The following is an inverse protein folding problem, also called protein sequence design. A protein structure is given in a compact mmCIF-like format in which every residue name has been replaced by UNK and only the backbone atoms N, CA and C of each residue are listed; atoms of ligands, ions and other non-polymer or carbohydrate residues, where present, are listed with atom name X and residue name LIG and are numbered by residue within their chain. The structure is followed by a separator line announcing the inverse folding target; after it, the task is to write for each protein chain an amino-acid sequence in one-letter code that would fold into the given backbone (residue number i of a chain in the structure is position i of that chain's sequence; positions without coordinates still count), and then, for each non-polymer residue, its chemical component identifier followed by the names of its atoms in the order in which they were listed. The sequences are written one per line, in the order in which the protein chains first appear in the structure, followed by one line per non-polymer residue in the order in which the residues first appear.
data_IF_806749709110
#
_entry.id   IF_806749709110
#
_cell.length_a   1.000
_cell.length_b   1.000
_cell.length_c   1.000
_cell.angle_alpha   90.00
_cell.angle_beta   90.00
_cell.angle_gamma   90.00
#
_symmetry.space_group_name_H-M   'P 1'
#
loop_
_entity.id
_entity.type
_entity.pdbx_description
1 polymer ?
#
# COMPACT_ATOMS: atom_id res chain seq x y z
N UNK A 1 -6.39 29.81 7.19
CA UNK A 1 -5.96 28.49 7.29
C UNK A 1 -5.92 28.40 5.62
N UNK A 2 -4.84 27.77 4.94
CA UNK A 2 -5.56 27.84 3.56
C UNK A 2 -5.90 26.60 2.92
N UNK A 3 -6.80 26.37 1.65
CA UNK A 3 -7.69 25.23 1.65
C UNK A 3 -7.06 24.49 0.78
N UNK A 4 -7.26 23.10 1.09
CA UNK A 4 -6.87 22.00 0.47
C UNK A 4 -7.96 20.91 -0.62
N UNK A 5 -7.97 21.15 -1.67
CA UNK A 5 -8.93 19.58 -2.43
C UNK A 5 -7.93 18.51 -1.94
N UNK A 6 -8.23 17.79 -1.47
CA UNK A 6 -7.67 16.61 -1.87
C UNK A 6 -8.13 14.98 -2.37
N UNK A 7 -7.87 14.97 -3.90
CA UNK A 7 -8.50 14.00 -4.65
C UNK A 7 -8.08 12.80 -4.93
N UNK A 8 -9.16 11.88 -4.55
CA UNK A 8 -8.51 10.59 -3.96
C UNK A 8 -9.58 9.49 -4.47
N UNK A 9 -8.97 8.12 -4.15
CA UNK A 9 -10.63 7.06 -4.82
C UNK A 9 -10.30 5.95 -3.04
N UNK A 10 -11.56 4.88 -3.10
CA UNK A 10 -11.20 4.41 -2.25
C UNK A 10 -10.63 3.07 -1.77
N UNK A 11 -9.35 2.92 -2.68
CA UNK A 11 -8.09 2.44 -2.61
C UNK A 11 -7.00 2.72 -1.70
N UNK A 12 -7.52 4.38 -1.84
CA UNK A 12 -6.41 4.80 -0.91
C UNK A 12 -6.15 5.24 0.43
N UNK A 13 -7.86 4.92 0.82
CA UNK A 13 -8.11 4.54 1.77
C UNK A 13 -7.11 4.50 3.32
N UNK A 14 -6.36 3.55 3.44
CA UNK A 14 -5.60 3.62 4.49
C UNK A 14 -4.16 3.99 4.07
N UNK A 15 -4.14 4.72 3.72
CA UNK A 15 -3.22 5.45 3.31
C UNK A 15 -3.07 7.10 3.84
N UNK A 16 -5.22 7.40 3.11
CA UNK A 16 -5.49 8.97 3.20
C UNK A 16 -5.65 9.16 5.24
N UNK A 17 -6.59 8.36 5.54
CA UNK A 17 -6.37 8.27 7.08
C UNK A 17 -4.94 8.10 7.57
N UNK A 18 -3.94 8.39 7.48
CA UNK A 18 -2.51 8.23 7.48
C UNK A 18 -1.89 10.14 7.66
N UNK A 19 -2.31 10.43 6.11
CA UNK A 19 -1.44 11.14 5.76
C UNK A 19 -2.16 12.49 5.84
N UNK A 20 -3.79 12.45 6.22
CA UNK A 20 -4.45 13.79 5.65
C UNK A 20 -4.16 14.30 7.47
N UNK A 21 -4.25 13.63 8.44
CA UNK A 21 -4.62 14.38 9.53
C UNK A 21 -2.40 14.79 9.80
N UNK A 22 -2.13 14.64 9.42
CA UNK A 22 -1.05 15.30 9.58
C UNK A 22 -1.13 17.32 9.68
N UNK A 23 -1.83 17.11 8.05
CA UNK A 23 -1.68 19.00 7.46
C UNK A 23 -2.77 18.97 7.77
N UNK A 24 -3.60 18.91 8.82
CA UNK A 24 -5.16 19.18 9.25
C UNK A 24 -5.24 20.52 9.89
N UNK A 25 -3.66 20.81 10.71
CA UNK A 25 -3.77 22.60 11.24
C UNK A 25 -3.42 23.40 10.20
N UNK A 26 -2.84 23.06 9.28
CA UNK A 26 -2.27 23.98 8.45
C UNK A 26 -2.96 24.32 7.12
N UNK A 27 -3.73 23.30 6.86
CA UNK A 27 -5.02 23.55 5.93
C UNK A 27 -6.37 22.92 6.00
N UNK A 28 -7.71 23.53 5.61
CA UNK A 28 -9.23 23.54 5.67
C UNK A 28 -9.19 22.22 4.67
N UNK A 29 -9.11 20.98 4.87
CA UNK A 29 -9.49 20.29 3.68
C UNK A 29 -10.38 19.63 3.63
N UNK A 30 -10.47 19.80 2.24
CA UNK A 30 -11.98 18.99 1.12
C UNK A 30 -11.66 17.69 0.56
N UNK A 31 -11.86 16.80 0.99
CA UNK A 31 -11.98 15.33 0.53
C UNK A 31 -13.32 14.72 -1.19
N UNK A 32 -12.72 14.69 -2.17
CA UNK A 32 -13.20 14.06 -3.13
C UNK A 32 -13.18 13.16 -3.62
N UNK A 33 -13.80 11.84 -3.29
CA UNK A 33 -12.98 10.16 -3.25
C UNK A 33 -14.26 9.65 -4.76
N UNK A 34 -14.18 9.27 -4.90
CA UNK A 34 -14.47 8.08 -5.54
C UNK A 34 -14.71 6.63 -5.27
N UNK A 35 -15.71 6.51 -5.37
CA UNK A 35 -16.11 4.93 -4.36
C UNK A 35 -16.39 4.11 -5.51
N UNK A 36 -15.14 3.08 -5.41
CA UNK A 36 -15.29 1.58 -6.58
C UNK A 36 -15.55 0.59 -5.88
N UNK A 37 -15.37 0.74 -4.12
CA UNK A 37 -15.10 -1.28 -3.39
C UNK A 37 -16.35 -0.51 -2.53
N UNK A 38 -17.65 -1.29 -2.14
CA UNK A 38 -19.00 -0.91 -1.91
C UNK A 38 -18.55 -1.43 0.25
N UNK A 39 -17.11 -1.71 0.26
CA UNK A 39 -16.92 -2.28 1.33
C UNK A 39 -15.98 -0.86 2.00
N UNK A 40 -15.83 -0.17 1.54
CA UNK A 40 -15.17 0.96 1.87
C UNK A 40 -15.37 2.54 1.99
N UNK A 41 -15.87 2.33 3.42
CA UNK A 41 -16.84 3.97 3.31
C UNK A 41 -15.98 5.14 4.07
N UNK A 42 -15.74 5.51 2.92
CA UNK A 42 -15.12 7.26 3.57
C UNK A 42 -16.31 7.98 4.29
N UNK A 43 -16.30 7.69 5.52
CA UNK A 43 -16.70 8.78 5.89
C UNK A 43 -16.29 9.97 7.03
N UNK A 44 -16.68 10.70 7.04
CA UNK A 44 -15.90 11.89 7.98
C UNK A 44 -15.60 11.93 9.37
N UNK A 45 -16.61 11.06 9.95
CA UNK A 45 -15.93 10.56 11.57
C UNK A 45 -14.51 9.85 11.15
N UNK A 46 -13.98 9.10 10.28
CA UNK A 46 -13.04 8.07 10.45
C UNK A 46 -11.86 9.14 9.68
N UNK A 47 -12.06 10.06 9.21
CA UNK A 47 -10.75 11.04 9.05
C UNK A 47 -10.91 12.18 9.69
N UNK A 48 -9.93 12.55 10.88
CA UNK A 48 -10.14 13.53 11.70
C UNK A 48 -9.52 14.34 10.97
N UNK A 49 -10.77 15.93 11.14
CA UNK A 49 -10.15 17.07 11.08
C UNK A 49 -10.15 17.38 9.32
N UNK A 50 -10.86 16.42 8.79
CA UNK A 50 -11.49 16.80 7.32
C UNK A 50 -12.54 17.53 7.28
N UNK A 51 -13.00 19.20 6.63
CA UNK A 51 -13.83 19.47 6.81
C UNK A 51 -14.84 19.40 5.77
N UNK A 52 -15.29 18.49 4.78
CA UNK A 52 -16.04 18.11 3.89
C UNK A 52 -15.23 16.64 2.79
N UNK A 53 -16.09 15.91 3.08
CA UNK A 53 -16.25 14.74 1.81
C UNK A 53 -17.60 15.06 0.83
N UNK A 54 -16.74 14.90 -0.38
CA UNK A 54 -17.72 15.25 -1.33
C UNK A 54 -17.43 13.45 -2.30
N UNK A 55 -18.74 12.40 -1.95
CA UNK A 55 -18.15 11.48 -2.81
C UNK A 55 -19.01 10.89 -3.94
N UNK A 56 -18.38 10.47 -5.65
CA UNK A 56 -18.81 9.77 -6.33
C UNK A 56 -18.69 8.56 -6.84
N UNK A 57 -19.37 8.09 -7.57
CA UNK A 57 -19.40 6.76 -8.10
C UNK A 57 -18.41 6.89 -9.58
N UNK A 58 -17.40 5.84 -9.74
CA UNK A 58 -16.81 5.60 -10.79
C UNK A 58 -17.45 4.22 -11.46
N UNK A 59 -17.11 4.65 -13.01
CA UNK A 59 -17.52 3.38 -13.71
C UNK A 59 -16.68 2.10 -13.68
N UNK A 60 -17.76 0.72 -13.02
CA UNK A 60 -17.40 -0.40 -12.97
C UNK A 60 -18.43 -1.19 -13.75
N UNK A 61 -17.51 -2.29 -14.70
CA UNK A 61 -17.84 -3.38 -15.69
C UNK A 61 -19.28 -3.63 -15.89
N UNK A 62 -20.31 -3.52 -14.28
CA UNK A 62 -21.77 -4.05 -14.93
C UNK A 62 -22.63 -2.51 -14.17
N UNK A 63 -22.55 -1.68 -14.56
CA UNK A 63 -22.90 -0.36 -13.43
C UNK A 63 -23.91 0.26 -14.56
N UNK A 64 -24.95 0.62 -14.26
CA UNK A 64 -25.91 1.49 -14.96
C UNK A 64 -24.96 2.98 -15.47
N UNK A 65 -24.63 2.82 -16.65
CA UNK A 65 -23.85 3.96 -17.02
C UNK A 65 -24.25 5.47 -17.16
N UNK A 66 -25.46 5.55 -17.10
CA UNK A 66 -26.68 6.97 -16.80
C UNK A 66 -26.32 7.46 -15.36
N UNK A 67 -26.39 6.44 -14.36
CA UNK A 67 -26.35 6.73 -13.34
C UNK A 67 -24.82 6.89 -12.94
N UNK A 68 -23.79 6.33 -13.64
CA UNK A 68 -22.56 6.71 -13.02
C UNK A 68 -22.22 8.32 -13.48
N UNK A 69 -22.45 8.44 -15.05
CA UNK A 69 -22.65 9.98 -15.60
C UNK A 69 -23.36 11.03 -14.73
N UNK A 70 -24.46 10.59 -14.34
CA UNK A 70 -24.72 11.70 -13.02
C UNK A 70 -24.29 11.89 -12.33
N UNK A 71 -24.07 10.93 -11.62
CA UNK A 71 -22.82 11.03 -10.34
C UNK A 71 -21.32 11.97 -10.97
N UNK A 72 -21.10 11.48 -11.97
CA UNK A 72 -19.53 11.84 -12.32
C UNK A 72 -20.06 13.71 -12.30
N UNK A 73 -21.12 14.16 -13.27
CA UNK A 73 -21.36 15.35 -13.57
C UNK A 73 -21.53 16.21 -11.97
N UNK A 74 -22.18 15.51 -11.34
CA UNK A 74 -22.18 15.96 -9.76
C UNK A 74 -20.88 16.52 -9.09
N UNK A 75 -20.40 15.30 -9.62
CA UNK A 75 -18.74 15.43 -8.90
C UNK A 75 -17.69 16.74 -9.45
N UNK A 76 -18.19 16.47 -10.77
CA UNK A 76 -17.36 17.83 -11.39
C UNK A 76 -18.03 19.35 -10.85
N UNK A 77 -18.94 19.53 -10.86
CA UNK A 77 -20.24 20.63 -10.37
C UNK A 77 -19.60 20.78 -9.27
N UNK A 78 -19.47 20.10 -8.10
CA UNK A 78 -18.96 20.27 -6.96
C UNK A 78 -18.07 20.87 -6.65
N UNK A 79 -17.05 19.80 -7.40
CA UNK A 79 -15.17 20.11 -7.55
C UNK A 79 -15.36 21.71 -8.09
N UNK A 80 -15.69 22.33 -9.06
CA UNK A 80 -15.57 23.38 -9.53
C UNK A 80 -16.37 24.59 -9.02
N UNK A 81 -17.31 24.07 -7.92
CA UNK A 81 -17.85 25.31 -6.89
C UNK A 81 -16.73 25.32 -5.67
N UNK A 82 -16.38 24.14 -5.63
CA UNK A 82 -15.33 24.49 -4.50
C UNK A 82 -14.51 25.29 -4.86
N UNK A 83 -13.34 25.04 -6.40
CA UNK A 83 -12.33 25.60 -7.12
C UNK A 83 -12.59 26.90 -7.43
N UNK A 84 -13.38 27.56 -8.17
CA UNK A 84 -13.70 28.34 -9.20
C UNK A 84 -13.79 29.69 -7.76
N UNK A 85 -13.03 30.51 -8.02
CA UNK A 85 -12.74 31.67 -7.12
C UNK A 85 -11.88 31.92 -6.37
N UNK A 86 -11.17 31.05 -6.29
CA UNK A 86 -9.86 31.04 -4.71
C UNK A 86 -8.71 31.07 -5.48
N UNK A 87 -8.06 31.99 -5.73
CA UNK A 87 -6.67 31.76 -6.39
C UNK A 87 -5.60 30.77 -5.82
N UNK A 88 -5.45 30.64 -4.13
CA UNK A 88 -4.45 30.24 -3.08
C UNK A 88 -5.00 28.22 -2.73
N UNK A 89 -5.45 27.59 -3.55
CA UNK A 89 -5.77 26.35 -2.81
C UNK A 89 -4.91 25.86 -3.79
N UNK A 90 -4.58 24.87 -2.57
CA UNK A 90 -3.33 23.47 -3.01
C UNK A 90 -4.37 22.76 -3.45
N UNK A 91 -3.98 21.63 -4.44
CA UNK A 91 -4.40 20.66 -4.65
C UNK A 91 -3.49 19.44 -4.74
N UNK A 92 -4.29 18.20 -4.36
CA UNK A 92 -3.29 17.13 -4.46
C UNK A 92 -4.18 16.32 -4.67
N UNK A 93 -3.71 15.84 -6.11
CA UNK A 93 -4.63 14.35 -6.84
C UNK A 93 -4.06 13.53 -6.78
N UNK A 94 -4.62 12.56 -5.96
CA UNK A 94 -3.98 10.81 -6.15
C UNK A 94 -4.51 10.47 -7.06
N UNK A 95 -3.77 9.75 -7.88
CA UNK A 95 -3.56 9.61 -9.11
C UNK A 95 -5.00 8.16 -9.78
N UNK A 96 -5.53 8.50 -10.00
CA UNK A 96 -6.54 7.41 -9.64
C UNK A 96 -7.10 6.52 -10.95
N UNK A 97 -7.42 5.16 -11.23
CA UNK A 97 -7.35 4.29 -12.25
C UNK A 97 -8.44 4.46 -12.68
N UNK A 98 -9.02 5.42 -12.45
CA UNK A 98 -10.39 5.76 -13.51
C UNK A 98 -10.14 6.64 -14.20
N UNK A 99 -9.88 5.83 -15.74
CA UNK A 99 -9.78 6.82 -16.71
C UNK A 99 -10.54 7.77 -17.63
N UNK A 100 -12.31 7.96 -16.83
CA UNK A 100 -12.85 9.02 -17.09
C UNK A 100 -12.15 9.95 -16.46
N UNK A 101 -11.97 10.02 -15.04
CA UNK A 101 -11.82 10.95 -14.49
C UNK A 101 -10.46 11.12 -15.02
N UNK A 102 -9.28 11.23 -15.43
CA UNK A 102 -8.22 11.49 -15.92
C UNK A 102 -8.26 11.94 -17.03
N UNK A 103 -9.19 11.85 -18.18
CA UNK A 103 -9.48 12.32 -18.96
C UNK A 103 -10.22 13.67 -19.01
N UNK A 104 -11.22 13.70 -17.97
CA UNK A 104 -12.21 14.83 -17.74
C UNK A 104 -11.33 15.78 -16.92
N UNK A 105 -11.51 15.18 -15.50
CA UNK A 105 -10.59 16.07 -14.57
C UNK A 105 -9.71 16.81 -14.84
N UNK A 106 -8.78 15.87 -15.23
CA UNK A 106 -7.47 16.74 -15.74
C UNK A 106 -7.02 17.60 -16.16
N UNK A 107 -8.29 17.84 -16.99
CA UNK A 107 -7.98 19.28 -17.59
C UNK A 107 -8.58 20.53 -16.95
N UNK A 108 -9.51 20.40 -15.74
CA UNK A 108 -9.88 21.04 -14.99
C UNK A 108 -9.16 21.44 -13.87
N UNK A 109 -8.42 20.40 -13.68
CA UNK A 109 -6.77 21.02 -12.51
C UNK A 109 -6.23 22.01 -13.14
N UNK A 110 -6.11 23.22 -12.33
CA UNK A 110 -4.66 24.08 -12.68
C UNK A 110 -3.45 23.34 -12.48
N UNK A 111 -2.56 23.55 -13.10
CA UNK A 111 -1.05 23.02 -13.40
C UNK A 111 -0.33 23.40 -12.53
N UNK A 112 -0.27 24.60 -12.07
CA UNK A 112 0.83 25.49 -11.09
C UNK A 112 0.17 25.42 -9.39
N UNK A 113 -0.98 24.49 -9.23
CA UNK A 113 -1.14 24.11 -7.95
C UNK A 113 -1.82 22.92 -8.13
N UNK A 114 -1.60 21.88 -8.64
CA UNK A 114 -1.88 20.35 -8.39
C UNK A 114 -0.25 19.89 -8.14
N UNK A 115 -0.33 18.75 -6.96
CA UNK A 115 0.42 17.97 -6.93
C UNK A 115 -0.61 16.90 -7.37
N UNK A 116 0.52 15.89 -8.09
CA UNK A 116 0.13 14.45 -8.60
C UNK A 116 0.65 13.70 -7.98
N UNK A 117 -0.31 12.81 -6.70
CA UNK A 117 0.40 11.40 -6.29
C UNK A 117 0.36 10.52 -7.38
N UNK A 118 1.59 9.64 -7.55
CA UNK A 118 1.62 8.22 -8.25
C UNK A 118 2.31 7.36 -7.22
N UNK A 119 1.66 6.59 -7.46
CA UNK A 119 1.76 4.95 -6.42
C UNK A 119 2.58 4.25 -7.41
N UNK A 120 2.60 3.87 -8.88
CA UNK A 120 3.30 3.16 -9.73
C UNK A 120 4.11 3.83 -10.79
N UNK A 121 4.62 4.33 -11.07
CA UNK A 121 5.33 5.04 -12.27
C UNK A 121 5.86 3.94 -12.89
N UNK A 122 6.89 2.65 -12.21
CA UNK A 122 7.45 1.49 -12.76
C UNK A 122 6.40 0.55 -12.84
N UNK A 123 5.61 0.25 -14.32
CA UNK A 123 4.44 -0.47 -14.02
C UNK A 123 5.23 -2.36 -14.03
N UNK A 124 4.40 -2.79 -13.01
CA UNK A 124 4.52 -4.73 -12.85
C UNK A 124 4.39 -5.47 -14.35
N UNK A 125 5.12 -5.83 -14.50
CA UNK A 125 5.07 -7.13 -15.85
C UNK A 125 3.71 -7.86 -15.89
N UNK A 126 3.09 -7.79 -17.14
CA UNK A 126 1.48 -8.04 -16.75
C UNK A 126 0.29 -7.27 -17.01
N UNK A 127 0.71 -6.08 -16.92
CA UNK A 127 -0.54 -4.99 -16.83
C UNK A 127 -0.89 -4.47 -18.46
N UNK A 128 -1.88 -4.44 -19.10
CA UNK A 128 -1.76 -4.11 -20.57
C UNK A 128 -1.46 -2.48 -20.66
N UNK A 129 -0.21 -2.67 -21.31
CA UNK A 129 0.52 -1.49 -20.60
C UNK A 129 0.58 -0.01 -22.07
N UNK A 130 -0.28 -0.45 -23.10
CA UNK A 130 -0.07 0.41 -24.04
C UNK A 130 -0.82 1.96 -23.91
N UNK A 131 -2.16 1.68 -22.97
CA UNK A 131 -3.26 2.57 -23.21
C UNK A 131 -3.13 2.85 -22.11
N UNK A 132 -3.02 2.60 -20.90
CA UNK A 132 -2.23 2.93 -19.65
C UNK A 132 -1.31 4.05 -19.64
N UNK A 133 -0.05 3.62 -20.34
CA UNK A 133 1.15 4.29 -20.41
C UNK A 133 0.45 5.76 -21.47
N UNK A 134 -0.12 5.71 -22.32
CA UNK A 134 -0.68 7.20 -23.45
C UNK A 134 -1.14 8.09 -22.19
N UNK A 135 -2.09 7.30 -21.23
CA UNK A 135 -2.70 8.29 -20.73
C UNK A 135 -1.58 9.20 -19.54
N UNK A 136 -1.02 7.92 -19.20
CA UNK A 136 -0.39 8.59 -18.02
C UNK A 136 0.65 9.51 -18.46
N UNK A 137 1.25 9.57 -19.40
CA UNK A 137 2.18 10.62 -20.26
C UNK A 137 1.39 11.40 -20.36
N UNK A 138 0.18 12.03 -20.63
CA UNK A 138 -0.57 13.41 -20.75
C UNK A 138 -0.87 13.82 -19.35
N UNK A 139 -0.32 12.96 -18.28
CA UNK A 139 -0.58 13.67 -17.06
C UNK A 139 0.57 14.48 -16.56
N UNK A 140 1.50 13.69 -17.12
CA UNK A 140 3.39 13.83 -16.66
C UNK A 140 3.53 14.69 -17.58
N UNK A 141 2.91 15.16 -18.91
CA UNK A 141 3.15 16.51 -19.84
C UNK A 141 2.59 17.37 -19.06
N UNK A 142 0.97 17.51 -18.73
CA UNK A 142 0.30 18.45 -18.31
C UNK A 142 0.89 19.09 -17.31
N UNK A 143 1.19 18.50 -15.67
CA UNK A 143 1.67 19.25 -14.29
C UNK A 143 2.76 18.94 -14.34
N UNK A 144 3.18 19.71 -13.44
CA UNK A 144 4.69 20.51 -13.11
C UNK A 144 5.63 19.52 -11.41
N UNK A 145 4.64 19.41 -10.96
CA UNK A 145 4.73 18.81 -9.30
C UNK A 145 4.06 17.31 -9.17
N UNK A 146 4.75 16.37 -8.62
CA UNK A 146 4.44 14.99 -8.34
C UNK A 146 5.01 15.06 -7.03
N UNK A 147 3.92 13.65 -6.30
CA UNK A 147 4.48 13.20 -5.14
C UNK A 147 4.33 11.18 -5.45
N UNK A 148 5.62 10.79 -4.52
CA UNK A 148 6.08 9.48 -4.71
C UNK A 148 5.94 8.75 -3.91
N UNK A 149 5.17 7.51 -3.41
CA UNK A 149 5.59 7.11 -1.95
C UNK A 149 7.05 6.02 -2.39
N UNK A 150 7.83 6.13 -3.11
CA UNK A 150 8.76 5.30 -2.95
C UNK A 150 10.31 6.48 -3.90
N UNK A 151 11.00 6.56 -3.28
CA UNK A 151 12.34 7.14 -3.55
C UNK A 151 13.03 6.42 -4.63
N UNK A 152 13.13 5.67 -4.87
CA UNK A 152 13.19 5.13 -6.66
C UNK A 152 12.57 5.10 -7.44
N UNK A 153 10.99 5.21 -7.20
CA UNK A 153 10.02 5.95 -8.01
C UNK A 153 10.00 7.08 -8.88
N UNK A 154 10.68 8.28 -7.36
CA UNK A 154 10.81 9.47 -8.03
C UNK A 154 11.98 9.54 -8.66
N UNK A 155 13.24 8.87 -8.23
CA UNK A 155 14.42 9.06 -8.71
C UNK A 155 14.49 9.28 -10.43
N UNK A 156 13.75 7.81 -10.40
CA UNK A 156 13.10 6.96 -12.33
C UNK A 156 12.54 8.13 -12.40
N UNK A 157 11.79 8.92 -12.43
CA UNK A 157 10.95 9.70 -12.94
C UNK A 157 11.54 10.83 -13.42
N UNK A 158 12.07 11.09 -12.20
CA UNK A 158 13.22 12.70 -12.30
C UNK A 158 14.17 12.09 -13.38
N UNK A 159 14.96 11.54 -13.43
CA UNK A 159 15.62 11.31 -14.91
C UNK A 159 15.53 11.17 -15.99
N UNK A 160 13.63 10.60 -16.20
CA UNK A 160 13.18 11.02 -17.21
C UNK A 160 12.17 12.19 -17.42
N UNK A 161 11.60 12.65 -16.66
CA UNK A 161 11.37 14.00 -16.76
C UNK A 161 12.03 15.51 -16.02
N UNK A 162 12.98 15.40 -16.02
CA UNK A 162 14.17 16.39 -15.71
C UNK A 162 13.33 17.67 -15.41
N UNK A 163 12.67 18.05 -16.06
CA UNK A 163 11.55 19.53 -15.79
C UNK A 163 10.97 19.80 -15.12
N UNK A 164 10.38 18.12 -14.55
CA UNK A 164 9.19 18.54 -13.34
C UNK A 164 9.98 18.30 -11.97
N UNK A 165 8.97 19.13 -10.97
CA UNK A 165 9.71 18.81 -9.74
C UNK A 165 9.13 17.88 -9.27
N UNK A 166 9.49 16.93 -8.69
CA UNK A 166 8.86 15.63 -7.25
C UNK A 166 9.74 15.59 -6.35
N UNK A 167 8.81 14.93 -4.99
CA UNK A 167 9.22 14.66 -3.74
C UNK A 167 8.36 13.27 -3.37
N UNK A 168 9.03 12.94 -2.53
CA UNK A 168 8.61 11.24 -2.11
C UNK A 168 7.96 11.68 -0.72
N UNK A 169 7.46 10.66 -0.19
CA UNK A 169 7.43 9.84 1.09
C UNK A 169 7.29 8.78 1.11
N UNK A 170 7.96 8.07 2.16
CA UNK A 170 7.72 6.62 2.28
C UNK A 170 6.29 6.34 2.67
N UNK A 171 6.25 5.09 2.09
CA UNK A 171 4.17 4.51 2.28
C UNK A 171 4.19 4.54 3.67
N UNK A 172 3.25 5.02 4.36
CA UNK A 172 2.77 5.54 5.88
C UNK A 172 2.59 3.92 6.19
N UNK A 173 2.96 3.55 7.32
CA UNK A 173 2.12 2.69 8.28
C UNK A 173 0.92 2.71 8.59
N UNK A 174 0.65 1.31 8.00
CA UNK A 174 -1.19 1.03 8.38
C UNK A 174 -1.31 0.31 9.31
N UNK A 175 -2.20 0.93 10.06
CA UNK A 175 -2.61 0.53 11.40
C UNK A 175 -4.17 0.03 11.20
N UNK A 176 -4.47 -1.11 12.01
CA UNK A 176 -5.67 -2.02 11.75
C UNK A 176 -6.78 -2.28 13.22
N UNK A 177 -5.78 -0.94 14.44
CA UNK A 177 -6.36 -1.24 15.64
C UNK A 177 -5.50 -2.09 16.26
N UNK A 178 -5.74 -2.00 17.57
CA UNK A 178 -4.63 -2.58 18.52
C UNK A 178 -4.64 -3.99 18.45
N UNK A 179 -3.65 -4.71 18.95
CA UNK A 179 -3.45 -6.53 18.61
C UNK A 179 -3.17 -6.47 20.00
N UNK A 180 -2.91 -7.53 20.52
CA UNK A 180 -2.81 -8.47 21.65
C UNK A 180 -1.93 -9.65 21.26
N UNK A 181 -0.53 -9.69 20.90
CA UNK A 181 0.52 -10.76 20.45
C UNK A 181 0.53 -12.31 21.13
N UNK A 182 -0.18 -12.95 20.46
CA UNK A 182 -0.11 -14.52 20.59
C UNK A 182 1.28 -15.26 21.13
N UNK A 183 1.46 -15.85 21.79
CA UNK A 183 3.42 -16.85 21.99
C UNK A 183 2.96 -17.59 21.60
N UNK A 184 4.06 -18.13 20.78
CA UNK A 184 3.91 -19.17 20.35
C UNK A 184 6.04 -19.84 20.97
N UNK A 185 5.71 -21.10 21.15
CA UNK A 185 6.91 -21.25 21.66
C UNK A 185 8.02 -21.78 20.38
N UNK A 186 8.85 -22.28 19.85
CA UNK A 186 10.24 -22.63 19.44
C UNK A 186 9.28 -23.78 18.79
N UNK A 187 9.60 -24.26 17.68
CA UNK A 187 8.94 -25.30 16.75
C UNK A 187 7.44 -25.43 16.42
N UNK A 188 6.74 -23.98 17.14
CA UNK A 188 5.47 -24.07 17.17
C UNK A 188 4.89 -22.60 16.62
N UNK A 189 6.33 -21.64 15.70
CA UNK A 189 5.78 -20.34 15.08
C UNK A 189 4.35 -20.84 13.71
N UNK A 190 3.84 -19.72 14.23
CA UNK A 190 2.90 -19.23 12.75
C UNK A 190 3.61 -18.42 12.07
N UNK A 191 3.45 -19.08 10.40
CA UNK A 191 3.82 -17.73 9.27
C UNK A 191 2.61 -17.33 8.44
N UNK A 192 2.95 -16.57 8.18
CA UNK A 192 1.81 -15.67 7.61
C UNK A 192 2.14 -15.36 6.32
N UNK A 193 1.24 -15.70 5.29
CA UNK A 193 1.35 -14.92 3.90
C UNK A 193 0.19 -13.76 3.67
N UNK A 194 0.05 -12.59 3.71
CA UNK A 194 -1.01 -11.84 3.51
C UNK A 194 -1.15 -10.68 2.19
N UNK A 195 -2.43 -10.53 2.19
CA UNK A 195 -3.11 -10.18 0.90
C UNK A 195 -3.54 -10.35 -0.28
N UNK A 196 -3.68 -9.31 -1.65
CA UNK A 196 -4.38 -9.82 -2.75
C UNK A 196 -3.00 -10.69 -3.51
N UNK A 197 -3.36 -12.40 -3.52
CA UNK A 197 -2.59 -13.27 -4.48
C UNK A 197 -2.43 -13.14 -5.84
N UNK A 198 -0.93 -12.87 -6.38
CA UNK A 198 -0.52 -12.31 -7.86
C UNK A 198 0.50 -13.39 -7.70
N UNK A 199 0.85 -13.80 -8.79
CA UNK A 199 1.96 -14.71 -9.59
C UNK A 199 3.57 -14.41 -9.08
N UNK A 200 3.58 -12.71 -8.67
CA UNK A 200 5.22 -12.53 -8.62
C UNK A 200 5.44 -12.54 -7.20
N UNK A 201 3.92 -12.60 -6.57
CA UNK A 201 4.37 -12.88 -4.65
C UNK A 201 4.46 -14.47 -4.35
N UNK A 202 4.74 -15.30 -5.44
CA UNK A 202 5.22 -16.57 -5.25
C UNK A 202 4.18 -17.19 -3.78
N UNK A 203 3.16 -17.40 -3.96
CA UNK A 203 2.42 -17.97 -3.31
C UNK A 203 3.26 -19.91 -3.26
N UNK A 204 3.43 -20.07 -4.45
CA UNK A 204 3.80 -21.52 -5.32
C UNK A 204 4.64 -22.09 -3.52
N UNK A 205 6.06 -20.71 -3.53
CA UNK A 205 7.41 -21.14 -2.44
C UNK A 205 6.76 -21.35 -1.22
N UNK A 206 5.79 -20.54 -1.13
CA UNK A 206 4.72 -20.65 0.42
C UNK A 206 4.77 -21.74 0.59
N UNK A 207 4.02 -22.52 -0.32
CA UNK A 207 3.09 -23.44 -0.09
C UNK A 207 3.82 -25.00 -0.34
N UNK A 208 4.82 -24.81 -1.00
CA UNK A 208 6.22 -25.75 -1.19
C UNK A 208 7.18 -25.92 0.40
N UNK A 209 7.50 -24.66 1.16
CA UNK A 209 8.09 -24.84 1.88
C UNK A 209 7.26 -24.96 2.91
N UNK A 210 6.06 -24.84 3.36
CA UNK A 210 5.39 -25.94 4.64
C UNK A 210 5.27 -26.72 4.00
N UNK A 211 5.28 -27.79 3.24
CA UNK A 211 5.68 -29.08 3.17
C UNK A 211 7.04 -29.89 3.73
N UNK A 212 7.92 -29.10 3.85
CA UNK A 212 9.23 -29.49 3.97
C UNK A 212 9.62 -28.66 5.63
N UNK A 213 9.05 -28.60 6.24
CA UNK A 213 9.26 -27.81 7.54
C UNK A 213 9.06 -29.12 8.55
N UNK A 214 10.06 -28.12 9.86
CA UNK A 214 10.22 -29.11 10.57
C UNK A 214 8.33 -29.32 11.78
N UNK A 215 7.83 -29.93 12.03
CA UNK A 215 6.72 -30.56 13.10
C UNK A 215 6.56 -29.40 13.80
N UNK A 216 5.35 -29.10 13.84
CA UNK A 216 4.95 -28.27 14.88
C UNK A 216 4.79 -26.70 13.74
N UNK A 217 5.22 -26.24 13.18
CA UNK A 217 4.96 -24.98 12.30
C UNK A 217 3.58 -25.11 11.26
N UNK A 218 3.35 -24.03 11.73
CA UNK A 218 1.81 -23.55 11.02
C UNK A 218 1.48 -22.42 9.85
N UNK A 219 1.11 -22.56 8.96
CA UNK A 219 0.87 -21.88 7.60
C UNK A 219 -0.45 -21.00 7.56
N UNK A 220 -0.51 -19.64 7.28
CA UNK A 220 -2.03 -18.87 7.51
C UNK A 220 -1.52 -18.20 6.31
N UNK A 221 -2.28 -18.96 4.99
CA UNK A 221 -2.89 -17.73 3.89
C UNK A 221 -3.72 -16.94 3.79
N UNK A 222 -4.29 -15.49 3.79
CA UNK A 222 -5.05 -14.92 4.05
C UNK A 222 -5.14 -13.61 3.18
N UNK A 223 -5.94 -13.40 1.77
CA UNK A 223 -6.16 -12.70 0.66
C UNK A 223 -6.83 -13.41 -0.42
N UNK A 224 -7.80 -12.16 -1.27
CA UNK A 224 -8.02 -12.73 -2.01
C UNK A 224 -7.19 -12.74 -3.16
N UNK A 225 -7.83 -14.12 -4.34
CA UNK A 225 -7.12 -14.74 -5.54
C UNK A 225 -7.92 -14.81 -6.72
N UNK A 226 -7.88 -14.58 -7.90
CA UNK A 226 -8.23 -14.86 -8.85
C UNK A 226 -8.21 -16.14 -9.28
N UNK A 227 -6.99 -17.18 -9.31
CA UNK A 227 -6.97 -17.96 -9.70
C UNK A 227 -6.27 -18.98 -8.46
N UNK A 228 -7.08 -19.60 -7.65
CA UNK A 228 -6.84 -20.17 -6.72
C UNK A 228 -6.82 -21.75 -7.00
N UNK A 229 -7.78 -21.94 -8.27
CA UNK A 229 -7.37 -23.82 -8.51
C UNK A 229 -6.15 -23.96 -8.52
N UNK A 230 -5.36 -23.13 -9.41
CA UNK A 230 -3.90 -23.13 -9.61
C UNK A 230 -3.00 -23.82 -7.88
N UNK A 231 -3.35 -23.01 -7.21
CA UNK A 231 -2.52 -23.24 -5.84
C UNK A 231 -3.23 -24.22 -4.73
N UNK A 232 -4.62 -24.76 -4.98
CA UNK A 232 -5.48 -25.70 -4.07
C UNK A 232 -4.99 -26.58 -4.82
N UNK A 233 -4.15 -26.92 -5.82
CA UNK A 233 -3.98 -28.35 -6.73
C UNK A 233 -2.67 -28.72 -5.76
N UNK A 234 -1.95 -27.33 -5.20
CA UNK A 234 -0.40 -27.74 -4.45
C UNK A 234 -0.31 -28.11 -3.19
N UNK A 235 -1.88 -27.76 -2.25
CA UNK A 235 -2.36 -28.41 -1.35
C UNK A 235 -3.08 -30.05 -1.23
N UNK A 236 -3.26 -30.31 -2.37
CA UNK A 236 -3.81 -31.59 -2.44
C UNK A 236 -3.19 -32.66 -2.01
N UNK A 237 -3.51 -33.51 -0.76
CA UNK A 237 -2.97 -34.72 0.04
C UNK A 237 -1.37 -34.31 0.33
N UNK A 238 -1.38 -32.53 0.72
CA UNK A 238 -0.08 -32.56 1.67
C UNK A 238 -0.53 -32.39 3.28
N UNK A 239 0.60 -31.63 3.97
CA UNK A 239 0.39 -31.93 5.61
C UNK A 239 -0.88 -30.93 5.68
N UNK A 240 -1.56 -30.98 6.83
CA UNK A 240 -2.44 -30.38 6.99
C UNK A 240 -2.12 -28.86 7.97
N UNK A 241 -1.04 -28.79 7.32
CA UNK A 241 -0.26 -27.19 8.56
C UNK A 241 -1.06 -26.06 7.49
N UNK A 242 -1.57 -25.68 6.83
CA UNK A 242 -1.65 -24.53 5.85
C UNK A 242 -3.48 -24.40 5.95
N UNK A 243 -3.15 -23.23 7.02
CA UNK A 243 -5.20 -22.53 6.87
C UNK A 243 -4.81 -21.77 5.71
N UNK A 244 -6.24 -21.43 5.38
CA UNK A 244 -6.14 -20.75 4.19
C UNK A 244 -8.12 -19.96 4.38
N UNK A 245 -7.56 -18.90 4.10
CA UNK A 245 -8.53 -17.86 4.22
C UNK A 245 -8.63 -16.93 2.75
N UNK A 246 -9.24 -17.49 1.46
CA UNK A 246 -9.15 -17.00 0.47
C UNK A 246 -10.33 -16.24 0.08
N UNK A 247 -10.25 -14.92 0.57
CA UNK A 247 -11.37 -14.20 0.21
C UNK A 247 -10.53 -12.34 0.19
N UNK A 248 -11.09 -11.58 0.04
CA UNK A 248 -10.76 -10.27 0.65
C UNK A 248 -11.43 -10.40 2.01
N UNK A 249 -10.06 -9.75 2.57
CA UNK A 249 -9.88 -9.59 4.17
C UNK A 249 -10.39 -8.04 4.58
N UNK A 250 -11.40 -7.99 5.15
CA UNK A 250 -11.66 -6.69 5.77
C UNK A 250 -10.60 -5.73 6.46
N UNK A 251 -10.80 -4.94 6.59
CA UNK A 251 -9.89 -4.10 7.31
C UNK A 251 -10.27 -4.08 8.96
N UNK A 252 -11.31 -4.46 9.33
CA UNK A 252 -11.95 -4.86 10.56
C UNK A 252 -10.76 -6.13 11.29
N UNK A 253 -10.80 -7.29 10.11
CA UNK A 253 -10.34 -8.74 10.63
C UNK A 253 -8.75 -8.31 10.50
N UNK A 254 -7.95 -7.54 9.44
CA UNK A 254 -6.61 -7.34 9.32
C UNK A 254 -5.86 -7.62 10.59
N UNK A 255 -6.09 -7.05 12.03
CA UNK A 255 -5.03 -6.96 12.90
C UNK A 255 -5.37 -8.55 13.74
N UNK A 256 -5.95 -9.48 13.47
CA UNK A 256 -5.96 -10.52 14.21
C UNK A 256 -5.41 -11.43 13.13
N UNK A 257 -5.01 -11.60 11.94
CA UNK A 257 -3.67 -12.31 11.52
C UNK A 257 -2.54 -11.69 11.84
N UNK A 258 -2.75 -10.61 11.74
CA UNK A 258 -0.98 -10.11 12.44
C UNK A 258 -0.74 -10.27 13.88
N UNK A 259 -2.18 -10.45 14.83
CA UNK A 259 -1.77 -10.59 16.49
C UNK A 259 -1.25 -12.68 16.13
N UNK A 260 -2.01 -13.14 15.50
CA UNK A 260 -1.60 -14.72 15.44
C UNK A 260 -0.11 -14.81 15.08
N UNK A 261 0.21 -14.31 14.11
CA UNK A 261 1.23 -14.85 13.02
C UNK A 261 2.62 -14.22 13.97
N UNK A 262 4.01 -15.48 13.77
CA UNK A 262 4.69 -14.87 14.44
C UNK A 262 5.90 -14.10 13.31
N UNK A 263 5.64 -14.65 12.29
CA UNK A 263 6.39 -14.09 11.00
C UNK A 263 5.33 -13.82 9.85
N UNK A 264 5.84 -12.30 9.35
CA UNK A 264 5.30 -12.26 7.65
C UNK A 264 6.03 -12.70 6.48
N UNK A 265 6.00 -13.39 6.13
CA UNK A 265 6.62 -13.91 4.50
C UNK A 265 5.93 -13.38 3.44
N UNK A 266 7.23 -12.62 2.72
CA UNK A 266 6.89 -12.13 1.37
C UNK A 266 7.94 -12.44 0.31
N UNK A 267 8.05 -13.93 -0.29
CA UNK A 267 8.97 -14.45 -1.13
C UNK A 267 8.96 -14.37 -2.47
N UNK A 268 8.86 -12.67 -3.01
CA UNK A 268 8.05 -12.07 -3.79
C UNK A 268 8.78 -12.17 -5.07
N UNK A 269 9.52 -12.06 -5.95
CA UNK A 269 10.53 -11.88 -7.13
C UNK A 269 10.22 -10.49 -7.01
N UNK A 270 9.42 -9.74 -7.28
CA UNK A 270 9.90 -8.54 -7.64
C UNK A 270 8.77 -7.65 -7.06
N UNK A 271 9.04 -6.77 -5.55
CA UNK A 271 8.40 -5.08 -5.38
C UNK A 271 9.07 -3.82 -5.45
N UNK A 272 8.40 -2.81 -5.53
CA UNK A 272 8.66 -1.76 -5.57
C UNK A 272 7.85 -0.99 -3.91
N UNK A 273 6.87 -1.33 -4.14
CA UNK A 273 6.44 -1.01 -2.42
C UNK A 273 5.68 -2.42 -2.29
N UNK A 274 5.30 -2.64 -0.85
CA UNK A 274 4.52 -3.54 0.17
C UNK A 274 3.55 -3.27 0.96
N UNK A 275 2.17 -3.49 0.88
CA UNK A 275 1.30 -2.83 1.92
C UNK A 275 0.97 -3.91 3.18
N UNK A 276 1.57 -5.26 2.95
CA UNK A 276 1.55 -6.13 3.78
C UNK A 276 2.98 -6.30 4.45
N UNK A 277 3.97 -4.98 4.25
CA UNK A 277 5.22 -5.02 4.84
C UNK A 277 5.08 -3.80 6.10
N UNK A 278 4.09 -2.47 5.62
CA UNK A 278 4.36 -1.29 6.12
C UNK A 278 3.03 -2.02 7.37
N UNK A 279 2.30 -2.92 7.47
CA UNK A 279 1.48 -3.62 8.35
C UNK A 279 1.89 -4.33 9.42
N UNK A 280 3.01 -5.24 8.64
CA UNK A 280 4.33 -5.82 9.63
C UNK A 280 5.07 -4.67 10.75
N UNK A 281 5.49 -3.90 10.12
CA UNK A 281 6.24 -3.01 10.14
C UNK A 281 5.34 -1.96 11.89
N UNK A 282 4.20 -1.82 11.60
CA UNK A 282 3.32 -1.27 12.25
C UNK A 282 3.30 -2.35 13.88
N UNK A 283 3.15 -3.12 13.34
CA UNK A 283 3.06 -4.31 14.81
C UNK A 283 4.12 -4.66 15.09
N UNK A 284 5.37 -4.35 14.93
CA UNK A 284 6.67 -4.86 15.34
C UNK A 284 7.00 -6.79 15.14
N UNK A 285 6.38 -6.87 13.91
CA UNK A 285 6.13 -7.96 13.40
C UNK A 285 7.09 -8.53 12.31
N UNK A 286 8.09 -9.64 12.82
CA UNK A 286 9.60 -10.08 12.11
C UNK A 286 9.23 -10.44 10.37
N UNK A 287 10.13 -10.50 9.84
CA UNK A 287 9.83 -10.66 8.40
C UNK A 287 10.56 -11.62 8.25
N UNK A 288 9.90 -12.85 6.80
CA UNK A 288 10.99 -13.39 6.14
C UNK A 288 10.46 -12.64 4.86
N UNK A 289 11.47 -12.56 4.25
CA UNK A 289 11.42 -11.86 2.68
C UNK A 289 12.79 -12.31 1.87
N UNK A 290 12.49 -12.34 0.25
CA UNK A 290 13.48 -12.32 -0.70
C UNK A 290 14.23 -11.20 -0.24
N UNK A 291 15.77 -11.45 -0.86
CA UNK A 291 16.70 -10.34 -1.13
C UNK A 291 16.67 -9.06 -2.30
N UNK A 292 15.54 -8.94 -2.31
CA UNK A 292 15.13 -7.96 -3.68
C UNK A 292 15.12 -6.45 -3.06
N UNK A 293 15.83 -5.72 -4.08
CA UNK A 293 16.00 -4.42 -3.70
C UNK A 293 15.27 -3.85 -2.32
N UNK A 294 13.90 -3.98 -2.42
CA UNK A 294 12.81 -3.62 -1.68
C UNK A 294 13.23 -3.88 -0.25
N UNK A 295 13.15 -5.18 -0.08
CA UNK A 295 13.39 -6.20 0.99
C UNK A 295 14.78 -6.21 1.68
N UNK A 296 15.78 -6.23 1.03
CA UNK A 296 17.34 -5.58 1.27
C UNK A 296 17.42 -4.53 2.11
N UNK A 297 16.41 -3.47 1.70
CA UNK A 297 17.04 -2.15 2.55
C UNK A 297 15.64 -1.90 3.74
N UNK A 298 14.93 -3.00 3.86
CA UNK A 298 14.00 -2.92 4.98
C UNK A 298 14.31 -3.85 5.71
N UNK A 299 14.74 -5.21 5.44
CA UNK A 299 14.90 -6.21 6.43
C UNK A 299 16.37 -6.39 6.89
N UNK A 300 16.82 -6.57 7.93
CA UNK A 300 18.18 -6.77 8.38
C UNK A 300 18.42 -8.24 9.10
N UNK A 301 18.88 -9.05 8.03
CA UNK A 301 19.02 -10.48 8.85
C UNK A 301 19.39 -10.54 10.07
N UNK A 302 18.83 -11.10 10.73
CA UNK A 302 18.95 -11.47 12.27
C UNK A 302 19.01 -10.47 13.11
N UNK A 303 18.48 -9.32 12.48
CA UNK A 303 17.77 -8.09 13.25
C UNK A 303 16.34 -7.76 13.53
N UNK A 304 16.06 -7.82 12.75
CA UNK A 304 14.06 -6.90 12.12
C UNK A 304 13.87 -8.60 11.83
N UNK A 305 14.49 -9.98 10.85
CA UNK A 305 14.11 -11.06 10.16
C UNK A 305 14.76 -11.32 9.88
N UNK A 306 14.41 -12.23 8.46
CA UNK A 306 15.58 -13.30 7.73
C UNK A 306 15.01 -12.92 6.23
N UNK A 307 16.39 -12.64 5.48
CA UNK A 307 16.28 -12.67 3.83
C UNK A 307 16.95 -14.35 3.70
N UNK A 308 16.40 -14.89 2.29
CA UNK A 308 17.04 -15.40 1.51
C UNK A 308 17.12 -15.42 -0.10
N UNK A 309 18.13 -16.07 -0.82
CA UNK A 309 17.90 -15.51 -1.99
C UNK A 309 16.51 -15.81 -3.05
N UNK A 310 15.94 -14.96 -3.72
CA UNK A 310 15.26 -14.84 -3.96
C UNK A 310 15.69 -16.31 -5.46
N UNK A 311 14.62 -17.13 -5.47
CA UNK A 311 14.13 -18.05 -6.36
C UNK A 311 14.85 -19.40 -5.68
N UNK A 312 15.15 -18.98 -4.40
CA UNK A 312 16.05 -20.35 -4.13
C UNK A 312 15.28 -20.97 -2.42
N UNK A 313 14.28 -22.06 -3.43
CA UNK A 313 13.39 -22.87 -2.68
C UNK A 313 14.29 -23.80 -1.24
N UNK A 314 15.81 -24.19 -1.55
CA UNK A 314 16.14 -24.88 -0.50
C UNK A 314 16.91 -23.77 0.77
N UNK A 315 16.97 -22.67 0.49
CA UNK A 315 17.30 -21.32 1.19
C UNK A 315 16.19 -20.93 1.99
N UNK A 316 15.09 -20.76 1.39
CA UNK A 316 14.09 -20.27 2.12
C UNK A 316 13.35 -21.55 3.06
N UNK A 317 13.20 -22.90 2.55
CA UNK A 317 12.80 -23.95 3.84
C UNK A 317 14.08 -23.77 5.14
N UNK A 318 15.39 -23.88 4.45
CA UNK A 318 16.73 -23.28 5.44
C UNK A 318 16.10 -22.29 6.55
N UNK A 319 15.46 -20.94 6.06
CA UNK A 319 15.60 -19.93 6.66
C UNK A 319 14.03 -20.09 7.04
N UNK A 320 12.56 -20.72 6.79
CA UNK A 320 11.71 -21.09 8.00
C UNK A 320 11.77 -22.01 8.83
N UNK A 321 12.72 -23.35 8.70
CA UNK A 321 12.87 -24.10 9.75
C UNK A 321 14.34 -23.31 10.75
N UNK A 322 15.11 -22.72 10.58
CA UNK A 322 16.06 -21.61 11.33
C UNK A 322 14.82 -20.60 12.38
N UNK A 323 13.72 -19.80 11.38
CA UNK A 323 12.67 -19.16 12.17
C UNK A 323 11.82 -19.86 13.12
N UNK A 324 11.25 -20.85 12.86
CA UNK A 324 10.87 -21.82 13.54
C UNK A 324 11.42 -21.93 14.72
N UNK A 325 12.41 -22.86 14.91
CA UNK A 325 13.51 -23.08 15.89
C UNK A 325 14.42 -22.33 16.88
N UNK A 326 14.09 -20.83 16.56
CA UNK A 326 15.04 -19.93 17.34
C UNK A 326 14.09 -20.17 18.77
N UNK A 327 15.09 -19.62 19.82
CA UNK A 327 14.75 -19.62 21.11
C UNK A 327 13.60 -18.23 21.40
N UNK A 328 12.90 -18.31 22.40
CA UNK A 328 12.00 -17.30 22.34
C UNK A 328 12.75 -15.84 22.86
N UNK A 329 13.91 -16.06 23.10
CA UNK A 329 14.90 -14.85 23.89
C UNK A 329 15.69 -14.12 22.17
N UNK A 330 15.85 -15.26 21.44
CA UNK A 330 16.08 -14.63 19.81
C UNK A 330 15.31 -13.75 18.66
N UNK A 331 14.03 -14.65 19.57
CA UNK A 331 12.62 -14.15 18.65
C UNK A 331 12.11 -12.58 19.04
N UNK A 332 12.36 -12.76 21.07
CA UNK A 332 12.40 -11.08 21.49
C UNK A 332 13.05 -10.27 20.71
N UNK A 333 14.33 -10.64 20.75
CA UNK A 333 15.42 -9.65 19.93
C UNK A 333 15.08 -9.13 18.81
N UNK A 334 14.49 -9.75 17.84
CA UNK A 334 14.17 -10.15 16.30
C UNK A 334 12.76 -8.59 16.33
N UNK A 335 12.04 -9.02 17.24
CA UNK A 335 10.89 -8.27 17.62
C UNK A 335 11.20 -6.79 17.91
N UNK A 336 12.11 -6.64 19.13
CA UNK A 336 12.64 -5.53 19.88
C UNK A 336 13.63 -4.57 18.36
N UNK A 337 14.21 -5.86 17.61
CA UNK A 337 14.80 -5.26 16.35
C UNK A 337 13.64 -4.07 15.19
N UNK A 338 12.66 -4.99 14.89
CA UNK A 338 11.32 -4.35 14.10
C UNK A 338 11.00 -3.11 14.84
N UNK A 339 10.98 -3.43 16.14
CA UNK A 339 10.18 -2.01 16.79
C UNK A 339 10.90 -0.41 16.62
N UNK A 340 12.58 -1.01 16.74
CA UNK A 340 13.60 -0.03 16.22
C UNK A 340 13.23 0.60 14.87
N UNK A 341 13.32 -0.57 14.05
CA UNK A 341 12.87 -0.31 12.64
C UNK A 341 12.07 0.58 12.05
N UNK A 342 10.30 0.05 12.57
CA UNK A 342 9.31 0.69 12.88
C UNK A 342 9.58 2.32 12.91
N UNK A 343 10.48 2.39 14.69
CA UNK A 343 10.72 4.02 14.73
C UNK A 343 11.46 4.89 13.62
N UNK A 344 12.56 4.28 12.99
CA UNK A 344 13.19 4.65 12.03
C UNK A 344 12.70 4.92 10.80
N UNK A 345 11.95 4.12 10.28
CA UNK A 345 10.86 4.14 9.22
C UNK A 345 9.64 5.26 9.48
N UNK A 346 9.06 5.66 10.53
CA UNK A 346 7.88 6.59 10.81
C UNK A 346 8.59 8.17 10.97
N UNK A 347 9.78 8.08 10.78
CA UNK A 347 10.47 9.43 10.51
C UNK A 347 10.44 9.99 9.46
N UNK A 348 10.62 8.83 8.24
CA UNK A 348 10.53 9.29 6.46
C UNK A 348 9.13 9.23 5.87
N UNK A 349 8.19 8.82 6.81
CA UNK A 349 6.88 9.13 6.42
C UNK A 349 5.96 10.44 6.91
N UNK A 350 7.14 11.41 7.48
CA UNK A 350 6.14 12.85 7.52
C UNK A 350 5.95 13.72 6.04
N UNK A 351 4.45 13.67 5.95
CA UNK A 351 4.12 14.14 4.57
C UNK A 351 4.03 15.47 5.07
N UNK A 352 3.78 16.12 6.28
CA UNK A 352 3.67 17.57 6.60
C UNK A 352 4.47 18.11 6.42
N UNK A 353 5.80 17.63 7.07
CA UNK A 353 7.39 18.33 6.86
C UNK A 353 7.77 17.98 5.21
N UNK A 354 7.36 17.26 4.69
CA UNK A 354 7.32 17.03 3.31
C UNK A 354 7.10 17.35 2.21
N UNK A 355 5.67 18.05 2.42
CA UNK A 355 4.77 18.72 1.79
C UNK A 355 4.97 20.63 1.86
N UNK A 356 5.03 20.82 3.23
CA UNK A 356 5.87 22.52 3.76
C UNK A 356 6.71 22.50 3.12
N UNK A 357 8.11 21.54 2.49
CA UNK A 357 8.83 22.06 2.06
C UNK A 357 9.07 22.43 0.60
N UNK A 358 8.21 21.26 -0.22
CA UNK A 358 8.01 21.42 -1.74
C UNK A 358 7.36 22.31 -1.79
N UNK A 359 6.28 22.74 -1.16
CA UNK A 359 5.38 24.21 -1.41
C UNK A 359 6.40 25.36 -1.20
N UNK A 360 7.18 25.44 -0.55
CA UNK A 360 7.96 26.59 -0.25
C UNK A 360 8.85 26.51 -1.54
N UNK A 361 9.36 25.55 -1.76
CA UNK A 361 10.84 25.46 -2.69
C UNK A 361 10.05 25.73 -4.04
N UNK A 362 8.85 25.82 -4.02
CA UNK A 362 8.36 26.10 -5.22
C UNK A 362 7.08 27.06 -5.65
N UNK A 363 6.93 27.76 -4.82
CA UNK A 363 5.80 28.67 -4.54
C UNK A 363 4.32 28.24 -4.99
N UNK A 364 4.00 27.21 -4.57
CA UNK A 364 2.86 26.86 -4.93
C UNK A 364 1.74 27.43 -3.98
#
# INVERSE_FOLDING_TARGET
MRKCIYITDDGWWDTDVTILPQIIDDYEITVVVSERLKQLKYEQKNIRGVSKIIKYQTIYRNSDIRKIFKSFIFGIKEYIRQSIGKQDNLIIYLKNSDIAFLLLFSWLLPRRRTIVGIHDFIMHKGKNTGLYSFFYNIVYRKFDYFLFFSETQQSQFSSEYSKKKAFYINMPLKDFGPIMKEKHNPGNRIFLFFGFIQAYKRLDLFIEASQHVTSGAKFIIAGACNDWDRYKALLTGKKNNVQCEIRFIANNEIAFYFQKADYLVLPYDEATQSGPLTIAYNYCLPIIATDIKLFATMVKNGDNGFLFHKGNLEAFIQTINHANEISNQQYSSLVAGMCKAKNEYQKTTDFKLSLENFVKENNI
#
